data_IF_748613347979
#
_entry.id   IF_748613347979
#
_cell.length_a   1.000
_cell.length_b   1.000
_cell.length_c   1.000
_cell.angle_alpha   90.00
_cell.angle_beta   90.00
_cell.angle_gamma   90.00
#
_symmetry.space_group_name_H-M   'P 1'
#
loop_
_entity.id
_entity.type
_entity.pdbx_description
1 polymer ?
#
# COMPACT_ATOMS: atom_id res chain seq x y z
N UNK A 1 29.49 4.75 -2.11
CA UNK A 1 29.07 3.97 -1.05
C UNK A 1 28.67 2.81 -1.87
N UNK A 2 29.30 1.18 -1.55
CA UNK A 2 28.46 0.34 -2.88
C UNK A 2 27.07 -0.24 -2.85
N UNK A 3 26.86 -0.54 -4.26
CA UNK A 3 25.30 -0.04 -3.98
C UNK A 3 24.54 -1.26 -3.59
N UNK A 4 23.27 -1.37 -3.51
CA UNK A 4 22.04 -2.34 -2.95
C UNK A 4 22.28 -2.94 -4.36
N UNK A 5 22.49 -4.63 -3.92
CA UNK A 5 22.19 -5.32 -4.40
C UNK A 5 20.67 -6.91 -4.60
N UNK A 6 20.17 -7.15 -5.44
CA UNK A 6 19.04 -7.89 -5.36
C UNK A 6 20.31 -9.67 -4.50
N UNK A 7 19.26 -9.80 -3.76
CA UNK A 7 19.70 -11.36 -3.48
C UNK A 7 19.72 -11.97 -4.30
N UNK A 8 20.59 -13.36 -4.58
CA UNK A 8 19.79 -14.52 -5.80
C UNK A 8 19.59 -15.22 -4.29
N UNK A 9 18.74 -16.42 -5.52
CA UNK A 9 17.72 -15.90 -6.96
C UNK A 9 16.69 -15.14 -6.61
N UNK A 10 17.22 -14.23 -7.76
CA UNK A 10 16.35 -12.50 -7.39
C UNK A 10 14.72 -12.56 -7.39
N UNK A 11 14.39 -13.32 -8.05
CA UNK A 11 12.47 -13.85 -8.50
C UNK A 11 12.19 -14.60 -6.93
N UNK A 12 12.93 -15.60 -6.17
CA UNK A 12 12.57 -16.36 -5.04
C UNK A 12 12.54 -15.20 -3.92
N UNK A 13 13.69 -14.11 -3.87
CA UNK A 13 13.28 -12.78 -2.58
C UNK A 13 12.13 -11.90 -3.38
N UNK A 14 11.81 -11.58 -4.55
CA UNK A 14 10.89 -10.80 -4.53
C UNK A 14 9.21 -11.34 -4.45
N UNK A 15 9.22 -12.81 -4.58
CA UNK A 15 7.97 -13.34 -4.52
C UNK A 15 8.06 -13.39 -3.02
N UNK A 16 8.89 -13.96 -2.16
CA UNK A 16 8.87 -13.69 -1.09
C UNK A 16 9.01 -12.42 -0.22
N UNK A 17 9.61 -11.16 -0.51
CA UNK A 17 9.39 -9.99 -0.43
C UNK A 17 7.99 -9.69 -0.60
N UNK A 18 7.23 -9.94 -1.92
CA UNK A 18 5.65 -9.30 -2.61
C UNK A 18 4.73 -10.08 -1.15
N UNK A 19 4.89 -11.37 -1.17
CA UNK A 19 3.92 -12.11 0.32
C UNK A 19 4.13 -11.39 1.58
N UNK A 20 5.15 -11.52 1.45
CA UNK A 20 5.62 -10.42 3.45
C UNK A 20 5.10 -8.94 3.20
N UNK A 21 5.10 -8.30 2.10
CA UNK A 21 4.51 -6.99 2.33
C UNK A 21 3.43 -6.65 2.50
N UNK A 22 2.64 -7.77 1.33
CA UNK A 22 1.20 -7.77 1.52
C UNK A 22 0.66 -8.35 2.81
N UNK A 23 1.01 -9.67 3.11
CA UNK A 23 0.52 -10.15 4.09
C UNK A 23 0.93 -9.51 5.28
N UNK A 24 2.01 -8.77 5.29
CA UNK A 24 2.20 -8.44 6.76
C UNK A 24 1.39 -6.98 6.87
N UNK A 25 0.21 -6.77 6.31
CA UNK A 25 -0.28 -5.19 5.80
C UNK A 25 -1.34 -5.35 6.98
N UNK A 26 -1.37 -3.85 8.08
CA UNK A 26 -2.45 -4.39 9.37
C UNK A 26 -3.93 -4.05 8.31
N UNK A 27 -3.79 -3.54 7.40
CA UNK A 27 -5.38 -3.67 6.49
C UNK A 27 -5.38 -4.88 6.03
N UNK A 28 -4.68 -5.75 5.24
CA UNK A 28 -5.13 -6.53 4.86
C UNK A 28 -5.25 -7.68 5.98
N UNK A 29 -4.92 -7.66 6.95
CA UNK A 29 -4.98 -8.55 8.36
C UNK A 29 -6.50 -8.55 8.84
N UNK A 30 -6.21 -6.76 9.00
CA UNK A 30 -7.52 -6.53 9.49
C UNK A 30 -8.79 -7.08 9.15
N UNK A 31 -9.13 -6.53 7.47
CA UNK A 31 -9.92 -7.10 7.22
C UNK A 31 -10.28 -8.20 6.53
N UNK A 32 -9.09 -8.87 6.32
CA UNK A 32 -9.15 -10.63 6.79
C UNK A 32 -9.73 -11.21 7.45
N UNK A 33 -9.38 -10.33 9.17
CA UNK A 33 -9.59 -11.43 10.52
C UNK A 33 -11.41 -10.67 10.29
N UNK A 34 -11.76 -9.88 10.02
CA UNK A 34 -13.16 -9.14 10.08
C UNK A 34 -14.09 -9.87 9.29
N UNK A 35 -13.70 -10.17 8.06
CA UNK A 35 -14.28 -11.33 7.04
C UNK A 35 -14.53 -12.29 7.41
N UNK A 36 -13.20 -13.36 7.70
CA UNK A 36 -13.20 -14.27 8.31
C UNK A 36 -14.53 -14.45 9.40
N UNK A 37 -14.60 -13.64 10.53
CA UNK A 37 -16.01 -13.59 11.23
C UNK A 37 -17.28 -13.66 10.90
N UNK A 38 -17.41 -12.53 10.26
CA UNK A 38 -18.52 -12.29 9.52
C UNK A 38 -18.54 -11.15 8.31
N UNK A 39 -18.71 -12.90 7.04
CA UNK A 39 -18.35 -11.55 5.61
C UNK A 39 -19.97 -10.86 4.98
N UNK A 40 -21.08 -11.01 6.34
CA UNK A 40 -22.09 -9.81 5.89
C UNK A 40 -21.66 -8.85 5.82
N UNK A 41 -21.75 -7.85 4.80
CA UNK A 41 -21.47 -6.48 4.50
C UNK A 41 -22.40 -5.73 3.74
N UNK A 42 -22.84 -4.21 4.30
CA UNK A 42 -23.83 -3.40 3.53
C UNK A 42 -23.11 -3.22 1.74
N UNK A 43 -22.07 -3.53 2.03
CA UNK A 43 -20.94 -3.52 0.91
C UNK A 43 -20.43 -4.45 0.57
N UNK A 44 -20.52 -5.14 -0.25
CA UNK A 44 -19.97 -6.89 -0.10
C UNK A 44 -18.90 -7.01 -0.74
N UNK A 45 -18.38 -6.18 -1.65
CA UNK A 45 -17.73 -6.18 -3.11
C UNK A 45 -16.33 -5.13 -2.53
N UNK A 46 -16.89 -4.20 -1.33
CA UNK A 46 -15.82 -3.02 -0.88
C UNK A 46 -14.36 -3.73 -0.28
N UNK A 47 -14.72 -4.48 0.85
CA UNK A 47 -14.37 -5.00 1.92
C UNK A 47 -13.24 -6.03 1.26
N UNK A 48 -13.65 -7.30 0.67
CA UNK A 48 -12.27 -8.24 -0.53
C UNK A 48 -11.67 -7.30 -1.44
N UNK A 49 -11.91 -6.25 -1.93
CA UNK A 49 -11.49 -5.34 -3.10
C UNK A 49 -10.20 -5.18 -2.40
N UNK A 50 -10.34 -4.24 -1.31
CA UNK A 50 -9.32 -3.66 -0.41
C UNK A 50 -7.99 -4.51 -0.02
N UNK A 51 -8.27 -5.46 0.42
CA UNK A 51 -7.41 -6.80 0.19
C UNK A 51 -6.46 -7.03 -1.20
N UNK A 52 -7.51 -6.71 -2.22
CA UNK A 52 -7.12 -6.90 -3.53
C UNK A 52 -6.31 -5.85 -3.68
N UNK A 53 -6.60 -4.57 -3.58
CA UNK A 53 -5.87 -3.43 -3.94
C UNK A 53 -4.20 -3.14 -2.94
N UNK A 54 -4.20 -3.74 -1.60
CA UNK A 54 -2.97 -3.94 -1.16
C UNK A 54 -1.85 -5.03 -1.90
N UNK A 55 -2.25 -6.02 -2.80
CA UNK A 55 -1.80 -6.73 -3.59
C UNK A 55 -1.49 -6.21 -4.37
N UNK A 56 -2.48 -5.51 -5.21
CA UNK A 56 -2.08 -4.78 -6.46
C UNK A 56 -0.91 -3.77 -6.59
N UNK A 57 -1.36 -2.48 -5.64
CA UNK A 57 -0.27 -1.80 -5.07
C UNK A 57 0.77 -2.00 -4.29
N UNK A 58 1.23 -3.36 -4.09
CA UNK A 58 2.59 -3.63 -3.50
C UNK A 58 3.50 -4.08 -5.01
N UNK A 59 2.31 -4.89 -5.06
CA UNK A 59 3.05 -5.48 -7.06
C UNK A 59 3.42 -4.16 -8.12
N UNK A 60 2.88 -2.61 -8.18
CA UNK A 60 3.22 -1.66 -8.66
C UNK A 60 4.75 -1.39 -7.76
N UNK A 61 4.46 -1.14 -6.71
CA UNK A 61 5.80 -0.34 -6.15
C UNK A 61 6.84 -1.53 -6.55
N UNK A 62 6.73 -2.92 -6.49
CA UNK A 62 8.00 -3.81 -6.74
C UNK A 62 8.80 -3.53 -8.17
N UNK A 63 7.21 -3.57 -8.99
CA UNK A 63 7.53 -3.10 -10.88
C UNK A 63 8.88 -2.24 -11.04
N UNK A 64 8.22 -0.67 -10.30
CA UNK A 64 8.60 0.86 -9.87
C UNK A 64 10.11 0.84 -9.62
N UNK A 65 10.11 -0.33 -8.50
CA UNK A 65 11.59 -0.33 -7.79
C UNK A 65 12.67 -0.61 -8.35
N UNK A 66 11.69 -2.08 -9.61
CA UNK A 66 12.77 -2.75 -10.36
C UNK A 66 13.28 -2.30 -10.98
N UNK A 67 12.27 -1.17 -12.15
CA UNK A 67 12.20 -0.15 -13.64
C UNK A 67 13.58 0.72 -12.69
N UNK A 68 13.22 1.42 -11.62
CA UNK A 68 14.37 2.71 -10.72
C UNK A 68 15.70 2.19 -10.38
N UNK A 69 15.71 0.54 -9.98
CA UNK A 69 17.27 0.44 -10.08
C UNK A 69 17.46 -0.39 -11.02
N UNK A 70 16.96 -0.67 -11.75
CA UNK A 70 17.30 -0.96 -13.33
C UNK A 70 18.13 0.37 -13.85
N UNK A 71 17.46 1.64 -14.05
CA UNK A 71 18.43 2.84 -14.16
C UNK A 71 19.15 3.13 -13.71
N UNK A 72 19.07 3.40 -11.91
CA UNK A 72 19.77 3.75 -11.26
C UNK A 72 19.68 3.29 -10.35
N UNK A 73 21.20 2.44 -9.66
CA UNK A 73 21.28 1.45 -8.17
C UNK A 73 21.19 2.41 -7.09
N UNK A 74 20.32 1.65 -5.93
CA UNK A 74 20.38 2.03 -5.09
C UNK A 74 20.99 2.28 -3.83
N UNK A 75 21.76 3.16 -3.40
CA UNK A 75 22.75 3.03 -2.25
C UNK A 75 22.12 3.12 -1.31
N UNK A 76 20.88 3.22 -0.64
CA UNK A 76 20.83 2.95 0.76
C UNK A 76 19.41 2.33 0.77
N UNK A 77 18.73 1.69 1.77
CA UNK A 77 17.87 0.98 1.90
C UNK A 77 16.95 1.91 2.17
N UNK A 78 17.06 2.59 3.09
CA UNK A 78 16.10 3.91 3.74
C UNK A 78 15.50 4.63 2.15
N UNK A 79 16.51 4.90 1.23
CA UNK A 79 15.62 5.68 -0.21
C UNK A 79 15.02 4.70 -0.37
N UNK A 80 15.56 3.56 -1.06
CA UNK A 80 14.43 2.17 -1.19
C UNK A 80 13.28 2.08 -0.80
N UNK A 81 13.46 2.03 0.55
CA UNK A 81 12.05 2.04 1.15
C UNK A 81 11.01 3.45 1.29
N UNK A 82 11.32 4.30 1.37
CA UNK A 82 10.61 5.61 0.92
C UNK A 82 10.04 5.67 -0.24
N UNK A 83 10.91 5.04 -1.63
CA UNK A 83 10.25 5.03 -2.91
C UNK A 83 9.29 4.01 -2.91
N UNK A 84 9.42 3.30 -2.73
CA UNK A 84 8.25 1.85 -2.66
C UNK A 84 7.40 2.30 -1.74
N UNK A 85 7.16 3.04 -0.51
CA UNK A 85 5.91 3.64 0.33
C UNK A 85 5.60 4.44 -0.64
N UNK A 86 6.17 5.39 -1.29
CA UNK A 86 5.45 6.68 -2.16
C UNK A 86 4.80 6.01 -3.20
N UNK A 87 5.04 5.46 -4.00
CA UNK A 87 4.82 4.56 -4.78
C UNK A 87 3.40 3.84 -4.49
N UNK A 88 3.61 2.70 -3.85
CA UNK A 88 2.59 1.95 -3.23
C UNK A 88 1.09 2.71 -2.25
N UNK A 89 1.75 3.86 -1.65
CA UNK A 89 0.82 4.82 -1.16
C UNK A 89 0.16 5.68 -2.16
N UNK A 90 0.67 5.83 -3.48
CA UNK A 90 0.24 6.47 -5.06
C UNK A 90 -0.92 5.80 -5.06
N UNK A 91 -0.50 4.44 -5.68
CA UNK A 91 -1.49 3.65 -6.20
C UNK A 91 -2.77 3.20 -5.57
N UNK A 92 -2.01 2.91 -4.04
CA UNK A 92 -3.52 2.14 -2.91
C UNK A 92 -4.10 3.42 -3.04
N UNK A 93 -3.95 4.36 -2.40
CA UNK A 93 -4.65 5.86 -2.53
C UNK A 93 -5.50 5.89 -3.45
N UNK A 94 -5.13 5.93 -5.11
CA UNK A 94 -6.15 6.13 -6.02
C UNK A 94 -7.12 4.96 -6.28
N UNK A 95 -6.50 3.91 -5.88
CA UNK A 95 -7.77 2.56 -6.02
C UNK A 95 -8.62 2.47 -4.97
N UNK A 96 -8.27 2.79 -3.59
CA UNK A 96 -8.96 2.85 -2.62
C UNK A 96 -10.14 4.12 -2.84
N UNK A 97 -9.61 5.28 -3.31
CA UNK A 97 -10.72 6.66 -3.29
C UNK A 97 -11.29 5.98 -4.46
N UNK A 98 -11.21 5.18 -5.88
CA UNK A 98 -12.04 5.16 -7.34
C UNK A 98 -12.87 4.02 -6.61
N UNK A 99 -12.72 2.58 -5.68
CA UNK A 99 -13.18 2.11 -5.36
C UNK A 99 -13.96 2.71 -4.56
N UNK A 100 -14.11 3.44 -3.09
CA UNK A 100 -15.01 3.60 -2.20
C UNK A 100 -15.85 5.12 -3.12
N UNK A 101 -15.88 5.72 -3.57
CA UNK A 101 -16.49 6.19 -4.83
C UNK A 101 -17.56 6.08 -5.88
N UNK A 102 -17.02 4.92 -6.02
CA UNK A 102 -17.79 4.23 -7.34
C UNK A 102 -18.63 3.63 -6.05
N UNK A 103 -18.39 2.53 -5.60
CA UNK A 103 -19.48 1.71 -4.70
C UNK A 103 -20.19 2.37 -3.57
N UNK A 104 -20.46 3.59 -3.47
CA UNK A 104 -20.80 4.44 -2.18
C UNK A 104 -19.68 4.34 -0.67
N UNK A 105 -19.36 3.42 -0.56
CA UNK A 105 -18.91 3.19 0.62
C UNK A 105 -18.42 4.35 1.51
N UNK A 106 -17.20 5.19 0.33
CA UNK A 106 -16.65 6.23 1.08
C UNK A 106 -17.91 7.61 1.56
N UNK A 107 -18.86 7.94 0.72
CA UNK A 107 -19.90 9.06 0.77
C UNK A 107 -20.49 8.46 2.19
N UNK A 108 -21.03 7.10 2.71
CA UNK A 108 -21.45 6.48 3.78
C UNK A 108 -20.50 6.12 5.08
N UNK A 109 -19.55 6.22 4.96
CA UNK A 109 -18.16 6.09 5.72
C UNK A 109 -18.01 7.64 6.30
N UNK A 110 -18.26 8.65 5.60
CA UNK A 110 -17.81 9.78 5.92
C UNK A 110 -19.05 10.78 6.38
N UNK A 111 -20.52 10.49 6.06
CA UNK A 111 -21.55 11.14 6.58
C UNK A 111 -21.63 10.79 7.95
N UNK A 112 -21.33 10.47 9.24
CA UNK A 112 -21.48 10.46 10.42
C UNK A 112 -20.48 11.63 10.89
N UNK A 113 -19.22 11.92 9.98
CA UNK A 113 -18.48 12.80 10.29
C UNK A 113 -18.81 13.88 10.07
N UNK A 114 -19.41 14.31 8.55
CA UNK A 114 -19.82 15.49 8.38
C UNK A 114 -21.30 15.93 8.99
N UNK A 115 -21.79 15.33 9.65
CA UNK A 115 -23.45 15.15 10.37
C UNK A 115 -24.02 15.44 9.22
N UNK A 116 -25.25 15.00 9.44
CA UNK A 116 -26.79 14.98 8.72
C UNK A 116 -27.14 16.39 8.54
N UNK A 117 -26.29 17.53 8.68
CA UNK A 117 -26.80 19.07 8.68
C UNK A 117 -26.94 19.34 7.31
N UNK A 118 -27.83 18.99 6.58
CA UNK A 118 -27.99 20.06 5.07
C UNK A 118 -27.53 18.89 3.93
N UNK A 119 -28.74 18.98 2.82
CA UNK A 119 -28.81 18.79 1.68
C UNK A 119 -27.57 19.00 0.85
N UNK A 120 -26.52 19.95 1.65
CA UNK A 120 -25.43 21.48 1.46
C UNK A 120 -24.27 21.16 1.86
N UNK A 121 -23.37 20.11 2.44
CA UNK A 121 -22.41 19.42 2.72
C UNK A 121 -21.40 19.69 1.55
N UNK A 122 -20.75 20.82 1.68
CA UNK A 122 -19.68 20.92 0.78
C UNK A 122 -19.13 20.16 0.43
N UNK A 123 -19.06 19.39 -1.14
CA UNK A 123 -18.44 18.61 -1.36
C UNK A 123 -16.70 18.32 -1.43
N UNK A 124 -16.50 19.45 -1.18
CA UNK A 124 -15.40 19.70 -0.51
C UNK A 124 -15.08 19.00 1.01
N UNK A 125 -15.66 19.00 1.67
CA UNK A 125 -15.69 18.31 3.27
C UNK A 125 -15.50 16.86 2.78
N UNK A 126 -16.56 16.48 2.10
CA UNK A 126 -16.50 15.16 2.05
C UNK A 126 -15.29 14.87 1.73
N UNK A 127 -14.66 14.89 0.57
CA UNK A 127 -13.85 14.32 -0.04
C UNK A 127 -11.89 15.38 0.62
N UNK A 128 -12.20 16.00 1.00
CA UNK A 128 -11.09 15.74 3.02
C UNK A 128 -11.11 15.13 3.62
N UNK A 129 -12.34 14.52 3.79
CA UNK A 129 -12.52 13.14 5.29
C UNK A 129 -12.14 12.27 4.24
N UNK A 130 -12.91 11.75 2.74
CA UNK A 130 -12.29 10.67 1.79
C UNK A 130 -10.74 10.41 2.17
N UNK A 131 -10.04 11.72 1.62
CA UNK A 131 -8.54 11.80 1.01
C UNK A 131 -7.99 11.42 2.84
N UNK A 132 -8.44 11.86 3.77
CA UNK A 132 -7.80 11.62 5.08
C UNK A 132 -7.69 10.06 5.29
N UNK A 133 -8.93 9.59 4.82
CA UNK A 133 -9.16 8.23 5.42
C UNK A 133 -7.96 7.19 3.91
N UNK A 134 -8.52 7.79 2.78
CA UNK A 134 -7.07 7.15 1.98
C UNK A 134 -5.77 7.63 2.48
N UNK A 135 -5.26 8.48 2.88
CA UNK A 135 -4.00 8.43 3.31
C UNK A 135 -4.26 7.43 4.30
N UNK A 136 -4.44 7.52 5.77
CA UNK A 136 -4.67 6.32 6.74
C UNK A 136 -4.53 4.91 6.21
N UNK A 137 -5.66 4.87 5.69
CA UNK A 137 -5.43 3.40 4.91
C UNK A 137 -3.79 3.03 3.92
N UNK A 138 -3.42 4.33 3.22
CA UNK A 138 -2.12 3.86 2.63
C UNK A 138 -0.93 3.98 3.18
N UNK A 139 -1.27 4.85 4.51
CA UNK A 139 0.02 4.27 5.69
C UNK A 139 0.24 3.35 5.85
N UNK A 140 -1.11 2.43 6.70
CA UNK A 140 -1.63 1.37 7.42
C UNK A 140 -1.39 0.10 6.72
N UNK A 141 -1.28 0.38 5.07
CA UNK A 141 -0.74 -0.69 3.95
C UNK A 141 0.50 -0.44 3.40
N UNK A 142 1.30 0.22 3.62
CA UNK A 142 2.63 0.38 2.61
C UNK A 142 3.57 0.84 3.60
N UNK A 143 3.56 2.12 4.62
CA UNK A 143 5.03 1.94 5.40
C UNK A 143 5.61 0.75 5.72
N UNK A 144 5.26 -0.23 6.20
CA UNK A 144 6.33 -1.68 6.49
C UNK A 144 6.49 -2.37 5.56
N UNK A 145 5.98 -2.31 4.36
CA UNK A 145 6.05 -3.02 3.34
C UNK A 145 6.67 -2.31 2.37
N UNK A 146 7.60 -1.44 2.63
CA UNK A 146 8.90 -0.48 2.24
C UNK A 146 10.21 -0.78 2.59
N UNK A 147 9.72 -0.95 3.70
CA UNK A 147 11.34 -1.24 4.65
C UNK A 147 11.28 -3.28 4.98
N UNK A 148 10.33 -3.94 5.10
CA UNK A 148 10.42 -5.09 4.59
C UNK A 148 11.28 -5.41 3.24
N UNK A 149 10.53 -4.94 2.12
CA UNK A 149 10.53 -5.08 0.47
C UNK A 149 12.55 -4.96 0.77
N UNK A 150 12.61 -3.59 1.30
CA UNK A 150 14.66 -3.06 1.36
C UNK A 150 14.97 -3.98 1.89
N UNK A 151 14.70 -4.84 3.08
CA UNK A 151 15.05 -5.50 3.83
C UNK A 151 15.43 -7.15 3.72
N UNK A 152 14.52 -7.88 2.72
CA UNK A 152 14.46 -8.98 2.34
C UNK A 152 14.86 -9.37 0.76
N UNK A 153 14.65 -8.46 -0.41
CA UNK A 153 14.94 -8.48 -1.38
C UNK A 153 16.45 -8.08 -2.00
N UNK A 154 17.26 -6.93 -0.34
CA UNK A 154 18.43 -6.60 -1.18
C UNK A 154 19.39 -6.47 0.03
N UNK A 155 20.76 -6.83 -0.04
CA UNK A 155 22.16 -6.56 0.26
C UNK A 155 22.53 -5.55 -0.12
N UNK A 156 23.80 -5.10 1.22
CA UNK A 156 24.92 -4.47 0.62
C UNK A 156 25.87 -4.96 -0.30
N UNK A 157 26.31 -4.24 -1.74
CA UNK A 157 27.66 -5.09 -2.38
C UNK A 157 28.59 -5.29 -1.62
N UNK A 158 29.41 -6.12 -1.87
CA UNK A 158 30.55 -6.27 -0.71
C UNK A 158 31.56 -5.27 -1.07
N UNK A 159 32.33 -5.25 0.09
CA UNK A 159 33.32 -3.47 -0.82
C UNK A 159 34.89 -4.49 -0.38
N UNK A 160 34.69 -4.18 -2.07
CA UNK A 160 36.58 -4.32 -3.07
C UNK A 160 37.24 -4.22 -1.74
N UNK A 161 37.73 -5.04 -1.04
CA UNK A 161 39.27 -4.47 -0.02
C UNK A 161 38.89 -4.71 1.22
N UNK A 162 39.50 -6.22 1.20
CA UNK A 162 39.72 -6.85 2.83
C UNK A 162 41.23 -7.60 2.54
#
# INVERSE_FOLDING_TARGET
MPGLLWRRPWWAWQALSFCMATLAAPTFLTIGVLLMRDARSDHPFFWPSLMVIVALANAVAILRINQLHRRAAFTRRRMLAVRYLSCGMSAGCAMFLILGWSTGALPEMVAPVVGTADASAPGIEVALWSTGIALAFGIASFAHAGVLHAWIGFRHAPRHGA
#
